data_IF_412406880984
#
_entry.id   IF_412406880984
#
_cell.length_a   1.000
_cell.length_b   1.000
_cell.length_c   1.000
_cell.angle_alpha   90.00
_cell.angle_beta   90.00
_cell.angle_gamma   90.00
#
_symmetry.space_group_name_H-M   'P 1'
#
loop_
_entity.id
_entity.type
_entity.pdbx_description
1 polymer ?
#
# COMPACT_ATOMS: atom_id res chain seq x y z
N UNK A 1 12.51 -21.14 2.63
CA UNK A 1 12.52 -20.92 1.22
C UNK A 1 13.41 -20.44 0.56
N UNK A 2 13.93 -20.93 -0.56
CA UNK A 2 15.18 -21.44 -1.09
C UNK A 2 15.52 -19.86 -1.28
N UNK A 3 16.80 -19.26 -1.32
CA UNK A 3 17.65 -18.37 -1.41
C UNK A 3 17.93 -18.37 -3.05
N UNK A 4 17.53 -19.16 -4.01
CA UNK A 4 17.29 -20.33 -5.38
C UNK A 4 16.15 -20.24 -6.18
N UNK A 5 15.15 -19.51 -5.10
CA UNK A 5 13.92 -19.00 -6.06
C UNK A 5 14.21 -18.71 -7.91
N UNK A 6 13.98 -19.81 -8.52
CA UNK A 6 14.05 -19.65 -9.89
C UNK A 6 14.06 -19.00 -10.66
N UNK A 7 15.34 -18.02 -11.17
CA UNK A 7 15.44 -16.41 -11.62
C UNK A 7 13.93 -16.02 -12.40
N UNK A 8 13.64 -17.30 -13.63
CA UNK A 8 12.56 -17.03 -14.37
C UNK A 8 11.45 -16.79 -13.80
N UNK A 9 10.99 -18.14 -12.60
CA UNK A 9 9.87 -17.32 -11.86
C UNK A 9 9.78 -16.25 -11.31
N UNK A 10 10.75 -15.71 -10.74
CA UNK A 10 11.07 -14.10 -10.00
C UNK A 10 10.74 -13.41 -11.18
N UNK A 11 11.43 -13.33 -12.75
CA UNK A 11 11.36 -12.47 -13.47
C UNK A 11 10.10 -12.64 -14.01
N UNK A 12 9.50 -14.03 -13.95
CA UNK A 12 7.68 -13.59 -14.58
C UNK A 12 6.47 -13.22 -13.33
N UNK A 13 7.04 -13.34 -11.90
CA UNK A 13 6.09 -12.52 -11.19
C UNK A 13 6.63 -11.31 -11.26
N UNK A 14 7.79 -10.83 -11.30
CA UNK A 14 7.88 -9.49 -11.74
C UNK A 14 6.81 -8.53 -12.85
N UNK A 15 6.98 -9.62 -13.45
CA UNK A 15 6.35 -8.92 -14.79
C UNK A 15 4.87 -8.78 -14.67
N UNK A 16 4.50 -9.83 -13.84
CA UNK A 16 3.00 -9.64 -13.37
C UNK A 16 2.53 -8.68 -12.33
N UNK A 17 3.34 -8.17 -11.62
CA UNK A 17 3.15 -7.37 -10.11
C UNK A 17 3.37 -6.16 -10.90
N UNK A 18 3.96 -5.67 -12.17
CA UNK A 18 4.09 -4.68 -12.76
C UNK A 18 3.03 -4.27 -13.50
N UNK A 19 2.75 -5.45 -14.11
CA UNK A 19 1.10 -5.09 -14.54
C UNK A 19 -0.01 -4.90 -14.24
N UNK A 20 -0.16 -5.82 -12.76
CA UNK A 20 -0.86 -4.97 -11.95
C UNK A 20 -0.58 -4.06 -11.51
N UNK A 21 0.36 -3.57 -11.04
CA UNK A 21 0.80 -1.92 -10.55
C UNK A 21 0.68 -0.79 -11.32
N UNK A 22 0.75 -0.76 -12.75
CA UNK A 22 0.33 -0.34 -13.83
C UNK A 22 -0.46 0.30 -14.06
N UNK A 23 -1.92 -0.81 -13.46
CA UNK A 23 -3.53 -0.60 -13.44
C UNK A 23 -3.81 0.37 -12.76
N UNK A 24 -3.37 -0.22 -11.12
CA UNK A 24 -3.96 0.12 -9.71
C UNK A 24 -3.34 1.79 -9.21
N UNK A 25 -2.01 1.43 -9.65
CA UNK A 25 -1.16 2.93 -9.12
C UNK A 25 -2.42 4.00 -9.70
N UNK A 26 -2.67 4.29 -10.43
CA UNK A 26 -3.40 5.53 -10.97
C UNK A 26 -3.98 5.59 -10.17
N UNK A 27 -5.13 4.86 -9.97
CA UNK A 27 -6.37 4.72 -8.86
C UNK A 27 -6.48 4.95 -7.27
N UNK A 28 -4.90 4.18 -7.36
CA UNK A 28 -4.61 4.28 -5.16
C UNK A 28 -4.00 6.18 -4.98
N UNK A 29 -3.05 6.26 -6.17
CA UNK A 29 -2.69 7.55 -5.65
C UNK A 29 -3.66 8.86 -5.88
N UNK A 30 -4.42 8.54 -6.73
CA UNK A 30 -5.82 9.61 -6.88
C UNK A 30 -6.75 9.37 -5.26
N UNK A 31 -7.05 8.41 -4.85
CA UNK A 31 -7.64 8.28 -3.47
C UNK A 31 -6.92 8.38 -2.41
N UNK A 32 -5.33 8.26 -2.38
CA UNK A 32 -4.56 8.80 -1.42
C UNK A 32 -4.47 10.11 -1.77
N UNK A 33 -4.19 10.65 -2.59
CA UNK A 33 -4.10 11.99 -2.43
C UNK A 33 -5.87 12.68 -2.21
N UNK A 34 -6.80 12.36 -2.21
CA UNK A 34 -7.79 12.92 -1.67
C UNK A 34 -7.70 12.63 -0.62
N UNK A 35 -7.04 12.05 0.30
CA UNK A 35 -7.48 11.84 1.49
C UNK A 35 -5.84 12.46 2.24
N UNK A 36 -5.17 13.10 1.68
CA UNK A 36 -4.43 13.55 2.26
C UNK A 36 -2.96 13.87 2.26
N UNK A 37 -2.70 12.19 1.32
CA UNK A 37 -1.68 10.98 1.17
C UNK A 37 -0.60 11.04 -0.14
N UNK A 38 0.64 11.31 -0.27
CA UNK A 38 1.28 10.77 -1.23
C UNK A 38 1.83 9.60 -1.58
N UNK A 39 1.79 8.83 -2.69
CA UNK A 39 2.13 7.54 -2.55
C UNK A 39 2.81 7.09 -3.69
N UNK A 40 4.12 6.46 -3.18
CA UNK A 40 5.39 5.95 -3.80
C UNK A 40 5.57 4.47 -3.84
N UNK A 41 5.68 4.24 -4.98
CA UNK A 41 6.26 2.64 -5.48
C UNK A 41 8.17 2.51 -4.43
N UNK A 42 7.60 1.05 -3.45
CA UNK A 42 8.96 0.90 -3.38
C UNK A 42 9.51 -0.29 -3.55
N UNK A 43 10.63 -0.94 -3.21
CA UNK A 43 10.85 -2.20 -3.48
C UNK A 43 10.84 -2.66 -5.20
N UNK A 44 11.20 -4.27 -5.25
CA UNK A 44 12.04 -4.45 -6.53
C UNK A 44 10.67 -5.11 -7.13
N UNK A 45 9.49 -5.37 -6.75
CA UNK A 45 8.37 -5.91 -7.70
C UNK A 45 8.97 -7.34 -8.03
N UNK A 46 9.47 -8.30 -7.29
CA UNK A 46 9.89 -9.45 -7.89
C UNK A 46 9.55 -10.62 -7.31
N UNK A 47 8.09 -9.82 -6.10
CA UNK A 47 7.41 -10.63 -5.35
C UNK A 47 6.32 -10.07 -4.90
N UNK A 48 5.97 -9.15 -4.34
CA UNK A 48 5.07 -8.22 -3.62
C UNK A 48 5.34 -7.03 -4.84
N UNK A 49 4.07 -6.65 -4.67
CA UNK A 49 3.99 -5.00 -4.79
C UNK A 49 4.16 -3.62 -3.64
N UNK A 50 5.17 -3.76 -2.73
CA UNK A 50 5.53 -2.40 -2.14
C UNK A 50 5.01 -1.44 -2.45
N UNK A 51 4.41 -0.36 -1.91
CA UNK A 51 4.04 0.91 -1.46
C UNK A 51 4.18 1.74 -0.09
N UNK A 52 4.50 3.16 -0.46
CA UNK A 52 4.32 3.73 1.01
C UNK A 52 3.72 4.93 0.48
N UNK A 53 2.73 4.90 1.64
CA UNK A 53 1.63 6.24 1.72
C UNK A 53 2.29 6.92 3.04
N UNK A 54 2.03 8.60 2.40
CA UNK A 54 2.70 9.22 3.52
C UNK A 54 2.36 10.46 3.73
N UNK A 55 1.69 11.04 4.80
CA UNK A 55 0.53 12.23 4.93
C UNK A 55 1.79 12.73 4.36
N UNK A 56 0.62 13.63 3.45
CA UNK A 56 1.61 15.08 3.19
C UNK A 56 0.99 16.74 3.38
N UNK A 57 -0.42 16.49 3.97
CA UNK A 57 -0.76 17.52 4.22
C UNK A 57 -1.26 17.44 5.93
N UNK A 58 -1.52 18.64 6.27
CA UNK A 58 -2.24 18.70 7.90
C UNK A 58 -3.46 17.91 8.16
N UNK A 59 -3.85 18.27 7.22
CA UNK A 59 -5.55 17.88 7.04
C UNK A 59 -5.73 16.03 6.81
N UNK A 60 -4.67 15.48 6.46
CA UNK A 60 -4.65 14.27 6.65
C UNK A 60 -5.77 13.37 6.87
N UNK A 61 -6.52 12.45 6.38
CA UNK A 61 -7.65 11.66 6.97
C UNK A 61 -6.99 10.44 8.06
N UNK A 62 -7.46 9.80 9.02
CA UNK A 62 -7.05 9.12 9.64
C UNK A 62 -6.71 7.67 8.67
N UNK A 63 -5.56 6.60 9.08
CA UNK A 63 -5.55 5.85 8.77
C UNK A 63 -6.29 4.53 8.14
N UNK A 64 -7.50 4.33 8.93
CA UNK A 64 -8.28 3.81 8.79
C UNK A 64 -9.48 3.59 7.25
N UNK A 65 -9.72 5.27 7.52
CA UNK A 65 -10.35 6.13 6.01
C UNK A 65 -9.52 5.82 5.18
N UNK A 66 -8.17 6.05 4.86
CA UNK A 66 -7.17 5.48 3.92
C UNK A 66 -7.28 4.72 3.27
N UNK A 67 -7.10 3.54 4.66
CA UNK A 67 -6.66 2.38 3.56
C UNK A 67 -8.55 1.61 3.07
N UNK A 68 -9.42 2.02 3.87
CA UNK A 68 -10.90 1.66 3.26
C UNK A 68 -10.90 2.36 1.94
N UNK A 69 -10.24 3.87 1.49
CA UNK A 69 -10.79 3.87 0.00
C UNK A 69 -9.68 3.14 -0.80
N UNK A 70 -8.58 3.30 -0.56
CA UNK A 70 -7.63 2.74 -1.16
C UNK A 70 -8.00 1.33 -1.26
N UNK A 71 -8.63 0.45 -0.97
CA UNK A 71 -8.96 -1.00 -1.10
C UNK A 71 -10.45 -1.05 -1.92
N UNK A 72 -11.19 0.40 -1.82
CA UNK A 72 -11.98 0.67 -2.86
C UNK A 72 -11.44 1.29 -3.86
N UNK A 73 -10.48 1.72 -4.21
CA UNK A 73 -9.79 1.84 -5.52
C UNK A 73 -9.07 1.14 -6.13
N UNK A 74 -8.44 0.13 -5.63
CA UNK A 74 -8.19 -1.50 -6.09
C UNK A 74 -9.35 -2.28 -6.24
N UNK A 75 -10.23 -2.17 -5.44
CA UNK A 75 -11.48 -2.69 -6.14
C UNK A 75 -12.23 -2.55 -7.24
N UNK A 76 -12.35 -1.38 -7.69
CA UNK A 76 -12.82 -0.41 -8.32
C UNK A 76 -11.98 -1.43 -9.92
N UNK A 77 -10.79 -1.33 -9.97
CA UNK A 77 -9.86 -1.68 -11.18
C UNK A 77 -9.79 -3.71 -11.20
N UNK A 78 -9.47 -4.55 -10.11
CA UNK A 78 -9.55 -5.27 -9.90
C UNK A 78 -10.57 -6.49 -9.66
N UNK A 79 -11.82 -5.48 -9.22
CA UNK A 79 -12.93 -6.50 -8.79
C UNK A 79 -12.97 -6.55 -7.39
N UNK A 80 -11.92 -6.69 -6.14
CA UNK A 80 -12.18 -6.94 -5.14
C UNK A 80 -11.02 -6.28 -4.51
N UNK A 81 -10.76 -6.49 -3.33
CA UNK A 81 -9.08 -6.28 -2.24
C UNK A 81 -9.65 -6.27 -0.79
N UNK A 82 -9.55 -7.35 -0.06
CA UNK A 82 -9.10 -7.37 1.52
C UNK A 82 -8.05 -6.54 1.62
N UNK A 83 -8.04 -6.57 3.56
CA UNK A 83 -6.90 -7.02 3.88
C UNK A 83 -6.61 -8.32 4.70
N UNK A 84 -5.42 -8.40 4.76
CA UNK A 84 -4.94 -9.76 5.25
C UNK A 84 -4.16 -9.71 7.00
N UNK A 85 -5.04 -10.16 7.29
CA UNK A 85 -4.48 -10.26 8.89
C UNK A 85 -4.59 -8.82 9.74
N UNK A 86 -3.84 -8.57 10.91
CA UNK A 86 -3.55 -7.08 11.25
C UNK A 86 -2.67 -6.41 11.01
N UNK A 87 -3.06 -5.08 11.43
CA UNK A 87 -1.95 -3.95 11.01
C UNK A 87 -0.91 -4.46 11.95
N UNK A 88 0.49 -4.16 11.10
CA UNK A 88 1.39 -4.20 11.90
C UNK A 88 3.00 -2.84 12.47
N UNK A 89 2.71 -3.11 13.44
CA UNK A 89 3.77 -1.70 13.87
C UNK A 89 4.84 -1.43 13.14
N UNK A 90 5.68 -0.53 12.92
CA UNK A 90 6.62 -0.35 12.35
C UNK A 90 7.67 0.77 12.80
N UNK A 91 9.33 0.95 12.80
CA UNK A 91 9.92 2.32 13.19
C UNK A 91 9.31 3.39 12.59
N UNK A 92 9.67 4.30 13.14
CA UNK A 92 8.92 5.74 12.63
C UNK A 92 7.57 6.06 12.97
N UNK A 93 6.97 5.08 13.48
CA UNK A 93 5.67 5.15 13.59
C UNK A 93 4.80 4.52 12.20
N UNK A 94 5.37 4.34 11.34
CA UNK A 94 4.99 3.74 10.69
C UNK A 94 3.69 2.23 10.67
N UNK A 95 2.88 2.07 9.96
CA UNK A 95 1.71 0.78 9.85
C UNK A 95 1.92 -0.01 8.48
N UNK A 96 2.05 -1.34 8.88
CA UNK A 96 2.03 -2.09 7.73
C UNK A 96 1.10 -2.72 7.46
N UNK A 97 0.44 -2.91 6.06
CA UNK A 97 -1.10 -3.58 5.81
C UNK A 97 -0.44 -4.36 4.62
N UNK A 98 -0.81 -5.37 4.83
CA UNK A 98 -0.96 -6.55 3.57
C UNK A 98 -2.86 -6.54 2.79
N UNK A 99 -2.40 -5.86 1.65
CA UNK A 99 -3.83 -5.96 0.64
C UNK A 99 -3.57 -7.34 -0.46
N UNK A 100 -4.92 -8.05 0.01
CA UNK A 100 -4.96 -9.33 -0.95
C UNK A 100 -6.28 -8.72 -2.15
N UNK A 101 -5.72 -9.02 -3.56
CA UNK A 101 -6.69 -8.65 -4.26
C UNK A 101 -6.87 -9.90 -5.28
N UNK A 102 -7.74 -10.29 -6.29
CA UNK A 102 -8.20 -11.23 -7.05
C UNK A 102 -6.84 -11.60 -8.15
N UNK A 103 -5.92 -11.20 -8.16
CA UNK A 103 -4.82 -11.08 -9.03
C UNK A 103 -4.17 -12.54 -8.35
N UNK A 104 -3.63 -13.72 -9.68
CA UNK A 104 -3.38 -14.87 -8.87
C UNK A 104 -1.94 -14.98 -8.31
N UNK A 105 -1.20 -13.94 -8.31
CA UNK A 105 -0.06 -13.76 -7.91
C UNK A 105 0.25 -12.54 -7.35
N UNK A 106 0.67 -12.21 -5.84
CA UNK A 106 1.40 -10.49 -5.63
C UNK A 106 -0.12 -10.12 -4.26
N UNK A 107 0.65 -9.73 -3.39
CA UNK A 107 0.55 -9.24 -2.71
C UNK A 107 0.56 -7.42 -2.80
N UNK A 108 -0.06 -6.46 -2.46
CA UNK A 108 0.54 -5.17 -2.11
C UNK A 108 0.69 -5.05 -0.85
N UNK A 109 2.18 -5.01 -0.27
CA UNK A 109 2.43 -4.35 0.92
C UNK A 109 2.09 -2.86 1.05
N UNK A 110 1.51 -2.80 2.07
CA UNK A 110 0.93 -0.77 1.37
C UNK A 110 1.40 -0.32 3.31
N UNK A 111 2.98 -0.22 3.21
CA UNK A 111 3.64 1.45 4.19
C UNK A 111 2.53 1.96 4.44
N UNK A 112 2.18 2.63 5.63
CA UNK A 112 1.69 3.85 5.76
C UNK A 112 2.33 4.90 6.85
N UNK A 113 2.57 6.41 6.80
CA UNK A 113 3.30 6.99 7.43
C UNK A 113 1.96 7.74 7.87
N UNK A 114 1.56 7.90 9.27
CA UNK A 114 0.67 8.91 9.65
C UNK A 114 0.60 10.25 9.74
N UNK A 115 -0.17 11.39 9.83
CA UNK A 115 0.09 12.25 10.48
C UNK A 115 1.21 12.74 11.33
N UNK A 116 1.71 13.01 11.52
CA UNK A 116 2.21 13.81 12.87
C UNK A 116 1.04 14.31 13.69
N UNK A 117 0.90 13.73 15.26
CA UNK A 117 0.06 13.82 16.34
C UNK A 117 -0.19 15.59 16.18
N UNK A 118 -0.86 16.18 16.19
CA UNK A 118 -0.97 17.68 16.06
C UNK A 118 -0.01 17.67 17.82
N UNK A 119 0.60 19.01 17.70
CA UNK A 119 1.21 19.44 18.46
C UNK A 119 0.32 20.27 19.38
N UNK A 120 -1.11 20.08 19.17
CA UNK A 120 -1.96 21.11 19.88
C UNK A 120 -2.58 20.47 21.33
N UNK A 121 -2.21 19.18 21.55
CA UNK A 121 -2.65 18.61 22.62
C UNK A 121 -2.07 18.23 23.68
N UNK A 122 -0.60 18.95 23.59
CA UNK A 122 0.41 18.67 25.24
C UNK A 122 0.47 19.82 25.78
N UNK A 123 -0.72 20.38 25.96
CA UNK A 123 -1.04 21.82 26.07
C UNK A 123 -2.31 21.60 26.77
N UNK A 124 -2.97 21.03 27.96
CA UNK A 124 -3.73 20.96 29.14
C UNK A 124 -3.25 20.53 29.81
#
# INVERSE_FOLDING_TARGET
MDKHANAAIREATGAFNRSILDAVLPAIRSAALFKGYAVAVHGSLKRDIDLIAIAWTDQASPVDDLIHTIKGAVAGVLGNCITLGEPGKKPHGRIAYTLIHPGHLGEIDLSVIPPSPNQGDDEQ
#
